data_IF_688230137372
#
_entry.id   IF_688230137372
#
_cell.length_a   1.000
_cell.length_b   1.000
_cell.length_c   1.000
_cell.angle_alpha   90.00
_cell.angle_beta   90.00
_cell.angle_gamma   90.00
#
_symmetry.space_group_name_H-M   'P 1'
#
loop_
_entity.id
_entity.type
_entity.pdbx_description
1 polymer ?
#
# COMPACT_ATOMS: atom_id res chain seq x y z
N UNK A 1 -9.19 -16.19 -17.49
CA UNK A 1 -9.46 -16.22 -16.04
C UNK A 1 -8.66 -15.56 -15.40
N UNK A 2 -8.57 -15.28 -14.43
CA UNK A 2 -7.77 -14.23 -13.34
C UNK A 2 -6.23 -15.26 -12.96
N UNK A 3 -7.15 -16.56 -12.76
CA UNK A 3 -6.29 -17.41 -12.14
C UNK A 3 -5.37 -17.98 -13.13
N UNK A 4 -6.02 -18.28 -14.53
CA UNK A 4 -5.16 -18.67 -15.50
C UNK A 4 -3.88 -17.49 -15.70
N UNK A 5 -4.19 -16.25 -16.24
CA UNK A 5 -3.13 -15.45 -16.07
C UNK A 5 -2.81 -15.16 -15.30
N UNK A 6 -3.00 -15.26 -13.95
CA UNK A 6 -1.65 -15.63 -12.59
C UNK A 6 -0.84 -16.83 -12.65
N UNK A 7 -1.47 -18.10 -13.29
CA UNK A 7 -0.92 -19.34 -13.70
C UNK A 7 0.54 -19.19 -14.64
N UNK A 8 0.05 -18.37 -15.89
CA UNK A 8 0.52 -18.03 -16.92
C UNK A 8 1.46 -17.28 -16.57
N UNK A 9 1.65 -15.95 -16.55
CA UNK A 9 2.71 -14.97 -15.89
C UNK A 9 3.14 -15.85 -14.65
N UNK A 10 3.22 -16.51 -13.76
CA UNK A 10 4.16 -16.56 -12.93
C UNK A 10 4.84 -18.36 -13.38
N UNK A 11 4.62 -18.62 -14.50
CA UNK A 11 5.19 -19.86 -14.91
C UNK A 11 6.12 -19.41 -16.26
N UNK A 12 6.04 -18.30 -16.69
CA UNK A 12 6.64 -17.55 -17.54
C UNK A 12 7.87 -17.17 -16.55
N UNK A 13 7.50 -16.24 -15.73
CA UNK A 13 8.74 -15.53 -14.63
C UNK A 13 9.73 -16.82 -14.20
N UNK A 14 9.43 -17.72 -13.17
CA UNK A 14 9.92 -18.72 -13.05
C UNK A 14 10.44 -19.74 -13.93
N UNK A 15 10.39 -19.73 -15.31
CA UNK A 15 11.43 -20.72 -16.50
C UNK A 15 12.32 -19.33 -16.50
N UNK A 16 12.37 -18.02 -16.20
CA UNK A 16 13.50 -17.14 -16.31
C UNK A 16 14.38 -17.43 -15.24
N UNK A 17 14.35 -17.24 -14.40
CA UNK A 17 14.28 -17.45 -13.20
C UNK A 17 14.02 -18.11 -11.89
N UNK A 18 14.03 -19.40 -11.37
CA UNK A 18 13.56 -20.73 -10.54
C UNK A 18 13.81 -19.89 -9.11
N UNK A 19 14.69 -19.01 -8.88
CA UNK A 19 14.80 -18.34 -7.63
C UNK A 19 14.06 -17.30 -6.95
N UNK A 20 12.89 -16.97 -7.88
CA UNK A 20 12.44 -15.48 -8.30
C UNK A 20 11.15 -15.73 -6.78
N UNK A 21 10.87 -14.83 -6.09
CA UNK A 21 9.89 -14.85 -5.22
C UNK A 21 8.79 -14.25 -5.62
N UNK A 22 7.31 -15.23 -5.02
CA UNK A 22 5.95 -13.92 -5.45
C UNK A 22 5.21 -13.99 -4.12
N UNK A 23 4.49 -12.88 -4.55
CA UNK A 23 3.52 -12.14 -4.13
C UNK A 23 2.40 -12.35 -4.72
N UNK A 24 1.11 -12.81 -4.10
CA UNK A 24 0.03 -13.01 -5.50
C UNK A 24 -1.11 -13.09 -4.41
N UNK A 25 -2.17 -12.03 -4.90
CA UNK A 25 -3.67 -11.67 -5.10
C UNK A 25 -4.07 -11.31 -5.63
N UNK A 26 -5.06 -10.87 -5.13
CA UNK A 26 -6.32 -9.39 -5.67
C UNK A 26 -6.47 -8.47 -4.73
N UNK A 27 -6.44 -7.43 -5.87
CA UNK A 27 -6.80 -5.65 -5.05
C UNK A 27 -8.24 -5.76 -4.87
N UNK A 28 -8.22 -5.73 -3.67
CA UNK A 28 -10.46 -5.47 -2.87
C UNK A 28 -10.98 -4.41 -3.85
N UNK A 29 -10.41 -3.33 -3.82
CA UNK A 29 -10.84 -2.53 -4.60
C UNK A 29 -11.60 -3.00 -5.90
N UNK A 30 -10.57 -3.95 -6.80
CA UNK A 30 -11.15 -4.22 -7.93
C UNK A 30 -12.30 -5.45 -7.90
N UNK A 31 -12.25 -6.45 -7.34
CA UNK A 31 -12.89 -7.65 -6.71
C UNK A 31 -12.64 -7.75 -5.04
N UNK A 32 -13.90 -8.41 -4.33
CA UNK A 32 -13.91 -9.22 -3.14
C UNK A 32 -13.86 -10.18 -3.75
N UNK A 33 -13.50 -11.09 -2.72
CA UNK A 33 -13.61 -12.52 -2.75
C UNK A 33 -14.05 -13.22 -1.41
N UNK A 34 -14.46 -13.94 -1.45
CA UNK A 34 -14.68 -14.96 -0.31
C UNK A 34 -13.10 -15.88 0.00
N UNK A 35 -13.49 -16.72 1.51
CA UNK A 35 -12.64 -17.41 1.74
C UNK A 35 -12.89 -18.69 0.64
N UNK A 36 -13.37 -19.19 0.38
CA UNK A 36 -13.72 -20.37 -0.60
C UNK A 36 -12.73 -20.10 -2.07
N UNK A 37 -12.90 -18.84 -2.31
CA UNK A 37 -12.38 -18.25 -3.54
C UNK A 37 -10.74 -18.41 -3.53
N UNK A 38 -10.49 -17.83 -1.85
CA UNK A 38 -8.83 -17.78 -1.61
C UNK A 38 -8.62 -18.93 -1.87
N UNK A 39 -8.98 -20.26 -1.06
CA UNK A 39 -8.96 -21.59 -0.86
C UNK A 39 -8.39 -22.52 -2.35
N UNK A 40 -9.82 -21.74 -3.39
CA UNK A 40 -9.67 -22.08 -4.75
C UNK A 40 -8.10 -21.93 -5.06
N UNK A 41 -8.02 -20.59 -5.36
CA UNK A 41 -6.84 -19.96 -6.07
C UNK A 41 -5.63 -20.44 -5.56
N UNK A 42 -5.44 -20.86 -4.16
CA UNK A 42 -4.31 -21.37 -3.54
C UNK A 42 -4.20 -23.32 -3.95
N UNK A 43 -5.30 -23.72 -3.75
CA UNK A 43 -5.31 -25.17 -4.80
C UNK A 43 -5.03 -25.24 -6.09
N UNK A 44 -5.69 -24.31 -7.02
CA UNK A 44 -5.24 -24.43 -7.81
C UNK A 44 -3.51 -24.03 -8.36
N UNK A 45 -3.02 -23.08 -7.59
CA UNK A 45 -1.58 -22.64 -8.20
C UNK A 45 -0.76 -23.79 -7.43
N UNK A 46 -0.98 -23.99 -6.10
CA UNK A 46 -0.19 -25.53 -5.50
C UNK A 46 -0.08 -26.65 -6.51
N UNK A 47 -0.54 -26.76 -7.49
CA UNK A 47 -0.27 -27.74 -8.66
C UNK A 47 0.44 -27.88 -9.95
N UNK A 48 1.69 -26.46 -9.57
CA UNK A 48 2.42 -26.06 -10.31
C UNK A 48 4.35 -25.83 -9.46
N UNK A 49 5.43 -25.99 -9.53
CA UNK A 49 6.31 -25.79 -9.16
C UNK A 49 6.69 -24.41 -8.89
N UNK A 50 6.19 -23.42 -9.05
CA UNK A 50 6.59 -22.52 -8.92
C UNK A 50 5.68 -22.19 -7.60
N UNK A 51 4.90 -22.95 -6.74
CA UNK A 51 4.46 -22.92 -5.76
C UNK A 51 5.01 -22.43 -4.53
N UNK A 52 6.12 -22.93 -4.27
CA UNK A 52 7.15 -22.99 -3.25
C UNK A 52 8.43 -21.58 -3.38
N UNK A 53 7.86 -20.88 -3.79
CA UNK A 53 8.13 -19.55 -4.68
C UNK A 53 7.15 -18.99 -4.05
N UNK A 54 6.20 -18.75 -3.98
CA UNK A 54 4.99 -17.77 -3.22
C UNK A 54 5.58 -17.88 -1.78
N UNK A 55 6.10 -16.16 -1.56
CA UNK A 55 6.19 -16.20 -0.34
C UNK A 55 5.11 -15.43 0.07
N UNK A 56 4.21 -14.43 -0.21
CA UNK A 56 3.18 -13.86 0.35
C UNK A 56 1.86 -14.40 -0.57
N UNK A 57 0.54 -14.40 0.10
CA UNK A 57 -0.69 -13.89 -0.06
C UNK A 57 -1.34 -13.04 -0.42
N UNK A 58 -1.96 -12.23 -0.71
CA UNK A 58 -2.45 -11.04 -0.13
C UNK A 58 -4.44 -11.26 -0.10
N UNK A 59 -4.07 -10.88 0.88
CA UNK A 59 -5.24 -11.45 2.03
C UNK A 59 -6.34 -10.19 1.95
N UNK A 60 -7.39 -10.21 1.70
CA UNK A 60 -8.86 -9.01 1.91
C UNK A 60 -9.58 -8.99 3.48
N UNK A 61 -9.39 -7.97 3.53
CA UNK A 61 -9.59 -7.78 5.65
C UNK A 61 -10.73 -6.91 5.31
N UNK A 62 -11.33 -6.11 4.65
CA UNK A 62 -12.30 -4.97 4.30
C UNK A 62 -11.35 -3.73 3.98
N UNK A 63 -10.38 -3.54 4.10
CA UNK A 63 -9.32 -2.12 4.55
C UNK A 63 -9.52 -1.67 3.26
N UNK A 64 -9.51 -0.19 2.81
CA UNK A 64 -9.48 0.89 2.17
C UNK A 64 -8.76 1.84 2.92
N UNK A 65 -8.62 2.89 1.47
CA UNK A 65 -7.78 4.23 1.86
C UNK A 65 -8.14 5.34 1.11
N UNK A 66 -8.54 6.31 1.87
CA UNK A 66 -8.37 7.97 1.60
C UNK A 66 -6.98 8.64 1.36
N UNK A 67 -6.58 9.15 0.76
CA UNK A 67 -5.48 9.46 0.71
C UNK A 67 -5.78 11.02 0.72
N UNK A 68 -7.35 11.32 0.25
CA UNK A 68 -7.60 12.75 0.70
C UNK A 68 -7.55 13.52 2.34
N UNK A 69 -8.18 12.41 2.91
CA UNK A 69 -8.70 12.36 4.64
C UNK A 69 -7.67 11.97 5.05
N UNK A 70 -6.65 11.10 4.74
CA UNK A 70 -5.42 10.45 5.29
C UNK A 70 -6.05 9.29 6.63
N UNK A 71 -7.05 8.79 6.01
CA UNK A 71 -7.34 8.03 7.20
C UNK A 71 -7.48 6.68 6.26
N UNK A 72 -7.61 5.61 7.28
CA UNK A 72 -8.25 4.06 6.27
C UNK A 72 -9.55 4.02 6.68
N UNK A 73 -10.32 3.80 5.61
CA UNK A 73 -11.40 3.35 5.31
C UNK A 73 -11.57 1.93 5.02
N UNK A 74 -13.07 1.83 5.09
CA UNK A 74 -14.11 -0.13 4.97
C UNK A 74 -14.51 -0.32 6.08
N UNK A 75 -14.87 -1.71 5.74
CA UNK A 75 -15.28 -2.43 6.82
C UNK A 75 -14.39 -3.59 7.31
N UNK A 76 -13.67 -3.09 7.94
CA UNK A 76 -12.66 -4.27 8.62
C UNK A 76 -13.39 -5.41 9.37
N UNK A 77 -13.15 -6.61 9.10
CA UNK A 77 -13.63 -7.67 9.39
C UNK A 77 -12.65 -8.83 10.06
N UNK A 78 -12.34 -8.49 11.14
CA UNK A 78 -11.09 -9.90 11.75
C UNK A 78 -11.57 -10.91 11.82
N UNK A 79 -12.71 -11.29 11.86
CA UNK A 79 -13.48 -12.70 11.44
C UNK A 79 -12.63 -13.33 9.88
N UNK A 80 -13.10 -12.36 9.23
CA UNK A 80 -12.88 -12.74 8.21
C UNK A 80 -11.16 -13.03 7.35
N UNK A 81 -10.25 -12.18 8.33
CA UNK A 81 -8.95 -11.90 8.52
C UNK A 81 -8.43 -13.09 8.48
N UNK A 82 -9.11 -13.45 10.09
CA UNK A 82 -8.55 -14.58 10.83
C UNK A 82 -8.66 -16.01 9.94
N UNK A 83 -9.60 -15.73 8.98
CA UNK A 83 -10.20 -17.09 7.92
C UNK A 83 -8.94 -17.62 6.98
N UNK A 84 -8.97 -16.04 6.70
CA UNK A 84 -8.15 -16.50 5.48
C UNK A 84 -6.78 -16.28 5.83
N UNK A 85 -5.74 -15.81 6.69
CA UNK A 85 -4.64 -16.59 7.72
C UNK A 85 -4.83 -17.63 7.57
N UNK A 86 -5.85 -18.51 7.96
CA UNK A 86 -5.95 -19.92 8.34
C UNK A 86 -5.96 -20.34 7.12
N UNK A 87 -6.34 -20.06 5.93
CA UNK A 87 -6.21 -20.95 4.56
C UNK A 87 -4.56 -21.05 4.27
N UNK A 88 -3.82 -19.46 4.33
CA UNK A 88 -2.46 -18.79 3.94
C UNK A 88 -1.40 -20.18 4.93
N UNK A 89 -2.28 -20.49 6.17
CA UNK A 89 -1.44 -21.41 6.92
C UNK A 89 -1.57 -22.71 6.60
N UNK A 90 -2.77 -23.05 5.73
CA UNK A 90 -3.20 -24.58 5.44
C UNK A 90 -2.45 -24.87 4.25
N UNK A 91 -2.03 -23.84 3.61
CA UNK A 91 -1.23 -24.49 2.08
C UNK A 91 0.68 -24.18 2.24
N UNK A 92 0.65 -23.23 3.53
CA UNK A 92 2.66 -22.95 3.86
C UNK A 92 3.00 -21.63 3.43
N UNK A 93 2.06 -20.97 2.91
CA UNK A 93 2.22 -19.45 2.75
C UNK A 93 1.89 -18.42 3.57
N UNK A 94 2.64 -17.25 3.61
CA UNK A 94 2.53 -16.39 4.61
C UNK A 94 1.16 -15.20 3.92
N UNK A 95 0.64 -15.03 4.65
CA UNK A 95 -0.53 -13.94 4.67
C UNK A 95 -0.13 -12.76 4.59
N UNK A 96 -0.33 -11.19 4.16
CA UNK A 96 -0.04 -10.42 3.36
C UNK A 96 -1.19 -9.22 3.55
N UNK A 97 -1.58 -8.42 4.25
CA UNK A 97 -2.82 -7.01 4.01
C UNK A 97 -2.12 -5.76 3.50
N UNK A 98 -2.73 -5.50 2.57
CA UNK A 98 -2.26 -4.21 1.84
C UNK A 98 -3.15 -3.27 2.40
N UNK A 99 -2.74 -1.96 1.99
CA UNK A 99 -3.67 -0.52 2.38
C UNK A 99 -3.26 -0.31 3.92
N UNK A 100 -2.41 -1.14 4.55
CA UNK A 100 -2.51 -0.63 6.16
C UNK A 100 -1.96 0.53 6.59
N UNK A 101 -2.24 1.83 5.59
CA UNK A 101 -1.72 2.96 5.98
C UNK A 101 -2.62 3.40 6.96
N UNK A 102 -2.23 4.60 7.72
CA UNK A 102 -3.19 5.23 8.54
C UNK A 102 -3.89 4.34 9.70
N UNK A 103 -3.39 3.28 9.84
CA UNK A 103 -3.85 2.21 10.84
C UNK A 103 -3.37 3.01 12.36
N UNK A 104 -4.21 2.77 13.80
CA UNK A 104 -3.40 3.20 14.99
C UNK A 104 -2.75 1.67 15.16
N UNK A 105 -1.64 2.27 16.12
CA UNK A 105 -0.94 0.86 16.85
C UNK A 105 -1.91 -0.13 17.44
N UNK A 106 -2.70 -0.02 18.17
CA UNK A 106 -3.52 -0.83 18.60
C UNK A 106 -4.32 -1.62 17.34
N UNK A 107 -4.88 -0.98 16.07
CA UNK A 107 -5.25 -1.99 15.04
C UNK A 107 -4.38 -2.49 14.14
N UNK A 108 -3.12 -2.00 14.44
CA UNK A 108 -1.53 -3.26 13.88
C UNK A 108 -1.77 -4.34 14.99
N UNK A 109 -1.53 -3.89 16.08
CA UNK A 109 -1.42 -4.99 17.16
C UNK A 109 -2.20 -5.98 17.05
N UNK A 110 -3.81 -5.91 16.69
CA UNK A 110 -4.79 -6.69 16.79
C UNK A 110 -4.80 -7.67 14.87
N UNK A 111 -4.41 -6.92 14.41
CA UNK A 111 -4.19 -7.94 12.96
C UNK A 111 -2.85 -8.89 13.32
N UNK A 112 -1.33 -8.69 13.90
CA UNK A 112 -0.57 -9.40 14.20
C UNK A 112 -0.96 -10.26 15.29
N UNK A 113 -1.51 -9.91 16.12
CA UNK A 113 -2.32 -11.13 17.63
C UNK A 113 -3.38 -12.37 16.62
N UNK A 114 -3.82 -11.68 15.24
CA UNK A 114 -4.87 -13.03 14.83
C UNK A 114 -3.79 -13.89 13.99
N UNK A 115 -2.15 -13.16 14.20
CA UNK A 115 -1.49 -14.06 13.17
C UNK A 115 -0.90 -13.46 11.67
N UNK A 116 -1.45 -12.49 11.21
CA UNK A 116 -1.32 -11.81 10.50
C UNK A 116 0.41 -11.68 10.02
N UNK A 117 0.92 -12.40 8.73
CA UNK A 117 2.68 -12.14 8.68
C UNK A 117 2.90 -11.16 8.03
N UNK A 118 2.24 -10.40 7.13
CA UNK A 118 2.68 -8.86 7.21
C UNK A 118 1.89 -7.95 6.56
N UNK A 119 2.35 -6.68 7.08
CA UNK A 119 1.23 -5.79 6.49
C UNK A 119 1.62 -4.65 5.25
N UNK A 120 1.66 -3.95 3.69
CA UNK A 120 2.30 -2.89 3.31
C UNK A 120 1.28 -1.87 4.03
N UNK A 121 2.59 -0.79 4.10
CA UNK A 121 1.90 0.62 4.17
C UNK A 121 2.95 1.48 3.01
N UNK A 122 2.37 2.23 2.38
CA UNK A 122 3.19 2.62 1.02
C UNK A 122 2.82 4.18 1.42
N UNK A 123 1.75 4.68 0.88
CA UNK A 123 1.32 6.16 0.27
C UNK A 123 1.35 6.77 1.66
N UNK A 124 1.05 6.66 3.06
CA UNK A 124 1.74 7.32 4.09
C UNK A 124 2.80 7.59 4.23
N UNK A 125 3.85 7.03 3.92
CA UNK A 125 5.55 7.29 4.03
C UNK A 125 5.79 8.20 3.15
N UNK A 126 5.23 8.30 1.89
CA UNK A 126 5.20 9.06 1.08
C UNK A 126 4.63 10.79 1.20
N UNK A 127 3.55 10.54 2.08
CA UNK A 127 3.19 11.87 2.19
C UNK A 127 3.60 12.45 3.65
N UNK A 128 4.28 11.48 4.28
CA UNK A 128 5.36 12.09 5.55
C UNK A 128 6.33 12.82 4.74
N UNK A 129 6.82 12.13 3.70
CA UNK A 129 8.10 13.05 2.85
C UNK A 129 7.60 14.10 2.44
N UNK A 130 6.26 14.09 1.78
CA UNK A 130 5.86 15.08 1.34
C UNK A 130 5.43 16.67 2.31
N UNK A 131 5.33 16.42 3.11
CA UNK A 131 5.06 16.80 4.37
C UNK A 131 6.18 17.41 4.49
N UNK A 132 7.31 16.72 5.01
CA UNK A 132 9.03 17.41 4.99
C UNK A 132 8.91 18.21 4.11
N UNK A 133 8.71 18.31 2.95
CA UNK A 133 9.35 19.40 1.87
C UNK A 133 8.33 20.79 2.46
N UNK A 134 7.21 20.36 2.33
CA UNK A 134 6.09 21.68 2.47
C UNK A 134 6.60 22.56 3.87
N UNK A 135 7.05 21.86 4.68
CA UNK A 135 7.34 22.43 6.08
C UNK A 135 8.97 23.44 5.60
N UNK A 136 9.52 22.92 4.88
CA UNK A 136 10.86 23.40 4.33
C UNK A 136 10.34 24.43 3.41
N UNK A 137 9.38 24.26 2.50
CA UNK A 137 9.04 25.47 1.45
C UNK A 137 8.57 26.52 2.06
N UNK A 138 7.76 26.09 2.97
CA UNK A 138 7.04 26.97 3.78
C UNK A 138 5.77 27.83 2.76
N UNK A 139 6.05 29.44 2.49
CA UNK A 139 5.05 29.53 1.30
C UNK A 139 5.33 29.19 0.19
N UNK A 140 6.58 28.85 -0.21
CA UNK A 140 7.18 29.16 -1.71
C UNK A 140 7.11 28.06 -2.34
N UNK A 141 5.87 27.40 -2.61
CA UNK A 141 5.05 26.24 -2.95
C UNK A 141 4.95 26.34 -4.46
N UNK A 142 4.92 27.04 -4.85
CA UNK A 142 4.04 27.18 -6.59
C UNK A 142 3.99 26.44 -7.79
N UNK A 143 5.70 26.29 -7.69
CA UNK A 143 6.21 25.40 -8.66
C UNK A 143 5.67 24.14 -8.00
N UNK A 144 5.67 23.17 -6.67
CA UNK A 144 5.42 22.06 -6.20
C UNK A 144 3.82 21.71 -6.10
N UNK A 145 3.06 23.20 -6.66
CA UNK A 145 1.56 23.07 -6.51
C UNK A 145 1.47 22.52 -7.98
N UNK A 146 2.30 23.54 -9.03
CA UNK A 146 1.71 23.27 -10.73
C UNK A 146 2.09 21.91 -10.56
N UNK A 147 3.33 21.34 -10.20
CA UNK A 147 4.14 20.08 -11.03
C UNK A 147 2.39 18.72 -10.20
N UNK A 148 2.05 19.05 -8.72
CA UNK A 148 1.35 18.44 -8.39
C UNK A 148 -0.31 18.12 -9.04
N UNK A 149 -0.66 19.48 -9.49
CA UNK A 149 -1.70 19.72 -10.31
C UNK A 149 -1.87 19.03 -11.60
N UNK A 150 -0.55 19.24 -12.34
CA UNK A 150 -0.88 19.10 -13.78
C UNK A 150 -0.79 17.45 -13.92
N UNK A 151 -0.18 16.85 -12.51
CA UNK A 151 0.16 15.71 -12.50
C UNK A 151 -1.32 14.52 -12.88
N UNK A 152 -2.66 15.48 -12.13
CA UNK A 152 -4.01 15.24 -12.14
C UNK A 152 -3.84 13.61 -11.02
N UNK A 153 -3.15 13.50 -10.05
CA UNK A 153 -2.91 12.70 -9.35
C UNK A 153 -3.81 12.64 -8.15
N UNK A 154 -4.64 14.16 -7.91
CA UNK A 154 -5.03 14.08 -7.12
C UNK A 154 -6.41 14.11 -7.29
N UNK A 155 -7.31 14.40 -8.35
CA UNK A 155 -8.64 14.20 -8.88
C UNK A 155 -9.71 12.93 -8.41
N UNK A 156 -8.89 11.65 -8.33
CA UNK A 156 -9.63 10.72 -7.52
C UNK A 156 -9.75 10.59 -5.84
N UNK A 157 -8.87 11.64 -5.40
CA UNK A 157 -9.33 11.89 -3.95
C UNK A 157 -9.88 12.96 -3.06
N UNK A 158 -10.65 13.65 -4.07
CA UNK A 158 -11.22 15.31 -3.48
C UNK A 158 -12.71 14.59 -3.68
N UNK A 159 -13.41 15.85 -3.27
CA UNK A 159 -14.92 15.64 -3.82
C UNK A 159 -14.94 16.63 -5.27
N UNK A 160 -16.22 16.31 -5.56
CA UNK A 160 -16.58 17.85 -6.97
C UNK A 160 -16.10 18.92 -6.82
N UNK A 161 -16.69 19.50 -5.59
CA UNK A 161 -16.32 20.91 -4.88
C UNK A 161 -15.38 21.41 -4.78
N UNK A 162 -14.08 20.59 -4.52
CA UNK A 162 -12.78 20.64 -4.29
C UNK A 162 -12.17 21.92 -5.08
N UNK A 163 -11.54 22.78 -5.02
CA UNK A 163 -11.03 24.51 -5.51
C UNK A 163 -9.53 24.02 -5.22
N UNK A 164 -8.58 23.85 -6.22
CA UNK A 164 -7.10 23.23 -6.38
C UNK A 164 -6.53 24.18 -6.06
N UNK A 165 -6.53 25.69 -6.66
CA UNK A 165 -6.04 26.88 -6.14
C UNK A 165 -6.05 27.74 -5.19
N UNK A 166 -7.22 27.59 -4.53
CA UNK A 166 -7.73 27.89 -3.25
C UNK A 166 -6.85 27.08 -1.84
N UNK A 167 -6.94 25.58 -2.64
CA UNK A 167 -6.22 24.63 -1.43
C UNK A 167 -5.03 24.06 -2.19
N UNK A 168 -3.91 25.07 -2.02
CA UNK A 168 -2.86 24.79 -3.00
C UNK A 168 -2.18 23.22 -1.53
N UNK A 169 -1.69 23.96 -0.75
CA UNK A 169 -1.07 23.17 0.19
C UNK A 169 -1.30 21.63 0.45
N UNK A 170 -2.82 21.44 0.84
CA UNK A 170 -3.50 20.49 0.72
C UNK A 170 -3.61 19.44 -0.67
N UNK A 171 -4.14 20.22 -1.33
CA UNK A 171 -3.62 19.08 -3.07
C UNK A 171 -2.35 18.56 -2.95
N UNK A 172 -1.12 19.76 -2.64
CA UNK A 172 -0.19 18.44 -2.82
C UNK A 172 0.03 17.59 -1.20
N UNK A 173 -0.16 18.02 -0.10
CA UNK A 173 -0.24 16.72 0.65
C UNK A 173 -1.30 15.62 -0.14
N UNK A 174 -2.31 15.95 -0.40
CA UNK A 174 -2.65 14.22 -1.18
C UNK A 174 -1.88 13.70 -2.18
N UNK A 175 -1.06 14.31 -3.21
CA UNK A 175 -0.56 14.07 -4.45
C UNK A 175 0.93 14.35 -4.78
N UNK A 176 1.74 14.74 -3.79
CA UNK A 176 3.11 15.58 -3.94
C UNK A 176 3.74 14.08 -3.60
N UNK A 177 3.53 13.26 -3.01
CA UNK A 177 4.26 11.54 -3.28
C UNK A 177 3.85 11.12 -4.62
N UNK A 178 3.34 11.20 -5.72
CA UNK A 178 3.11 10.73 -6.66
C UNK A 178 4.19 11.03 -7.74
N UNK A 179 5.21 12.56 -7.46
CA UNK A 179 5.75 12.98 -7.96
C UNK A 179 7.01 13.71 -7.63
N UNK A 180 7.84 13.21 -6.97
CA UNK A 180 8.97 12.96 -6.16
C UNK A 180 10.06 12.55 -6.94
N UNK A 181 9.65 11.57 -7.99
CA UNK A 181 10.92 11.09 -9.06
C UNK A 181 10.60 12.35 -10.44
N UNK A 182 9.81 13.12 -10.02
CA UNK A 182 9.26 14.15 -11.68
C UNK A 182 10.61 15.19 -11.44
N UNK A 183 10.96 15.50 -13.03
CA UNK A 183 12.62 15.73 -13.41
C UNK A 183 12.84 17.68 -13.08
N UNK A 184 11.29 18.10 -12.81
CA UNK A 184 10.64 19.71 -12.63
C UNK A 184 10.95 19.33 -10.75
N UNK A 185 10.24 18.36 -10.28
CA UNK A 185 10.67 18.84 -8.61
C UNK A 185 11.59 17.98 -8.45
N UNK A 186 12.46 17.48 -8.97
CA UNK A 186 14.11 17.61 -8.40
C UNK A 186 15.10 18.50 -8.85
N UNK A 187 14.50 19.63 -9.24
CA UNK A 187 14.90 20.72 -9.62
C UNK A 187 15.11 21.78 -8.51
N UNK A 188 13.55 21.39 -7.66
CA UNK A 188 13.31 22.53 -6.78
C UNK A 188 13.30 21.81 -5.54
N UNK A 189 13.28 20.47 -5.08
CA UNK A 189 13.33 19.86 -4.19
C UNK A 189 14.61 20.33 -2.93
N UNK A 190 13.90 20.75 -2.01
CA UNK A 190 14.94 20.79 -0.46
C UNK A 190 15.73 19.83 -0.53
N UNK A 191 17.00 20.23 0.12
CA UNK A 191 18.33 18.88 0.87
C UNK A 191 17.60 19.36 2.03
N UNK A 192 17.09 18.19 2.55
CA UNK A 192 16.30 17.65 3.95
C UNK A 192 16.14 16.24 4.14
N UNK A 193 17.32 15.60 3.30
CA UNK A 193 17.34 14.05 3.66
C UNK A 193 17.07 13.53 4.70
N UNK A 194 18.40 14.14 5.61
CA UNK A 194 18.31 13.59 7.46
C UNK A 194 16.94 14.05 8.11
N UNK A 195 16.24 14.78 7.40
CA UNK A 195 14.72 15.35 8.89
C UNK A 195 14.09 14.13 8.24
N UNK A 196 13.76 13.85 6.66
CA UNK A 196 12.81 12.86 5.88
C UNK A 196 13.00 11.89 6.89
N UNK A 197 14.80 10.85 6.61
CA UNK A 197 15.08 10.20 7.56
C UNK A 197 14.64 9.88 8.90
N UNK A 198 14.97 10.87 9.17
CA UNK A 198 14.61 10.86 10.82
C UNK A 198 12.94 10.77 11.39
N UNK A 199 12.51 11.60 10.30
CA UNK A 199 10.81 11.39 10.50
C UNK A 199 9.95 10.18 10.00
N UNK A 200 10.61 9.54 9.14
CA UNK A 200 10.29 8.10 8.87
C UNK A 200 10.87 6.78 9.84
N UNK A 201 11.83 7.42 10.39
CA UNK A 201 12.57 6.18 11.88
C UNK A 201 11.71 6.32 12.78
N UNK A 202 11.19 7.49 13.05
CA UNK A 202 10.46 7.47 14.34
C UNK A 202 8.97 6.84 13.59
N UNK A 203 8.13 6.62 12.53
CA UNK A 203 7.01 6.39 12.31
C UNK A 203 7.48 4.39 12.21
N UNK A 204 8.42 4.35 11.73
CA UNK A 204 8.81 3.05 11.71
C UNK A 204 9.36 2.26 13.27
N UNK A 205 9.71 2.98 14.20
CA UNK A 205 9.99 2.08 15.58
C UNK A 205 8.93 2.04 16.53
N UNK A 206 7.92 3.40 15.82
CA UNK A 206 6.48 3.26 16.19
C UNK A 206 5.81 1.82 16.59
N UNK A 207 5.80 1.56 15.09
CA UNK A 207 5.51 -0.01 14.89
C UNK A 207 5.83 -0.69 14.64
N UNK A 208 7.53 -0.83 14.84
CA UNK A 208 8.30 -2.00 15.58
C UNK A 208 8.24 -2.52 17.02
N UNK A 209 7.31 -1.47 17.98
CA UNK A 209 7.08 -1.71 19.35
C UNK A 209 5.60 -2.38 19.29
N UNK A 210 4.72 -2.37 18.06
CA UNK A 210 3.73 -3.34 18.25
C UNK A 210 4.09 -4.93 17.25
N UNK A 211 4.85 -4.95 16.71
CA UNK A 211 5.00 -6.23 15.92
C UNK A 211 6.24 -7.04 16.95
#
# INVERSE_FOLDING_TARGET
DGCEATISSMNYIYNQNPNVKFEVGTEESIRKFNDGELKLLLHQLSKFPFFDNIEYVVVQSGVGLDLGKQINTGNYNPKRLENMIKICQDFGVKSKEHNGDYLSLDEYKERFDLGLDSINIAPEFGQIETKCYLDKMGDDIEDYFQICFDSKRWEKWVDKDFLPHENKKELIEICGHYVLSDEQFLKIKPQIDSKIKKTINEKLRSLSNVI
#
